data_IF_276857082909
#
_entry.id   IF_276857082909
#
_cell.length_a   1.000
_cell.length_b   1.000
_cell.length_c   1.000
_cell.angle_alpha   90.00
_cell.angle_beta   90.00
_cell.angle_gamma   90.00
#
_symmetry.space_group_name_H-M   'P 1'
#
loop_
_entity.id
_entity.type
_entity.pdbx_description
1 polymer ?
#
# COMPACT_ATOMS: atom_id res chain seq x y z
N UNK A 1 -11.87 40.94 6.47
CA UNK A 1 -11.53 40.21 5.45
C UNK A 1 -9.96 39.32 5.51
N UNK A 2 -9.70 38.40 6.03
CA UNK A 2 -8.91 37.48 6.36
C UNK A 2 -9.06 36.47 5.29
N UNK A 3 -7.93 36.16 4.26
CA UNK A 3 -7.80 35.21 3.29
C UNK A 3 -7.47 34.01 3.82
N UNK A 4 -7.53 32.96 4.92
CA UNK A 4 -6.84 31.79 5.50
C UNK A 4 -7.60 30.94 5.06
N UNK A 5 -8.41 30.82 3.70
CA UNK A 5 -8.94 29.52 3.30
C UNK A 5 -7.79 28.77 2.71
N UNK A 6 -6.98 27.44 3.16
CA UNK A 6 -6.45 26.77 2.68
C UNK A 6 -7.06 25.49 3.21
N UNK A 7 -7.98 25.14 2.41
CA UNK A 7 -8.83 23.87 2.48
C UNK A 7 -7.41 23.35 1.73
N UNK A 8 -6.36 22.52 2.29
CA UNK A 8 -5.49 21.23 1.75
C UNK A 8 -6.45 20.20 1.37
N UNK A 9 -7.36 20.02 0.34
CA UNK A 9 -7.37 18.55 0.13
C UNK A 9 -5.88 17.77 0.10
N UNK A 10 -5.42 17.27 0.87
CA UNK A 10 -4.59 16.66 0.58
C UNK A 10 -4.75 15.49 -0.15
N UNK A 11 -5.04 15.79 -1.08
CA UNK A 11 -4.86 14.36 -2.60
C UNK A 11 -3.88 13.52 -1.76
N UNK A 12 -4.18 12.53 -2.06
CA UNK A 12 -3.18 11.16 -1.70
C UNK A 12 -2.66 11.40 -3.12
N UNK A 13 -0.88 11.43 -2.77
CA UNK A 13 -0.17 11.54 -4.08
C UNK A 13 0.11 9.79 -5.23
N UNK A 14 -0.28 8.66 -4.34
CA UNK A 14 -0.48 7.56 -5.00
C UNK A 14 -2.11 7.30 -5.92
N UNK A 15 -3.01 7.86 -5.16
CA UNK A 15 -4.50 7.94 -5.77
C UNK A 15 -4.04 8.80 -7.28
N UNK A 16 -3.47 10.37 -6.89
CA UNK A 16 -3.34 10.98 -8.03
C UNK A 16 -2.41 10.03 -9.61
N UNK A 17 -1.12 9.30 -9.09
CA UNK A 17 -0.88 8.40 -10.14
C UNK A 17 -1.21 7.48 -10.16
N UNK A 18 -2.31 6.80 -9.50
CA UNK A 18 -3.08 5.71 -10.19
C UNK A 18 -3.89 6.24 -11.34
N UNK A 19 -4.80 7.13 -10.97
CA UNK A 19 -5.88 8.08 -12.01
C UNK A 19 -4.87 8.20 -13.39
N UNK A 20 -3.72 8.91 -13.36
CA UNK A 20 -2.70 9.34 -14.11
C UNK A 20 -2.39 7.67 -15.30
N UNK A 21 -1.96 7.12 -14.60
CA UNK A 21 -1.86 5.15 -15.32
C UNK A 21 -2.98 4.93 -16.12
N UNK A 22 -4.43 4.86 -15.28
CA UNK A 22 -5.54 4.94 -15.88
C UNK A 22 -6.11 5.18 -16.92
N UNK A 23 -5.70 6.82 -16.97
CA UNK A 23 -5.63 7.36 -18.26
C UNK A 23 -4.77 7.07 -19.35
N UNK A 24 -3.67 6.71 -18.82
CA UNK A 24 -2.67 6.04 -20.04
C UNK A 24 -3.04 4.62 -20.73
N UNK A 25 -4.33 4.27 -19.87
CA UNK A 25 -4.81 2.68 -20.33
C UNK A 25 -3.87 2.00 -19.74
N UNK A 26 -3.05 1.53 -18.83
CA UNK A 26 -2.44 0.96 -18.07
C UNK A 26 -3.39 0.23 -17.07
N UNK A 27 -3.05 -0.84 -16.96
CA UNK A 27 -3.56 -2.27 -16.12
C UNK A 27 -2.70 -2.12 -14.48
N UNK A 28 -3.61 -1.85 -14.04
CA UNK A 28 -2.81 -1.90 -12.42
C UNK A 28 -3.91 -2.03 -11.21
N UNK A 29 -3.34 -1.97 -10.27
CA UNK A 29 -3.75 -2.84 -8.90
C UNK A 29 -3.55 -1.47 -7.80
N UNK A 30 -4.12 -1.47 -6.81
CA UNK A 30 -4.32 -0.73 -5.45
C UNK A 30 -4.33 -1.46 -4.31
N UNK A 31 -3.23 -1.55 -3.23
CA UNK A 31 -2.57 -2.17 -2.46
C UNK A 31 -3.24 -1.22 -1.02
N UNK A 32 -4.11 -1.04 -0.41
CA UNK A 32 -4.44 -0.28 0.96
C UNK A 32 -4.29 -0.82 2.01
N UNK A 33 -3.35 -0.05 3.08
CA UNK A 33 -3.46 -0.63 4.46
C UNK A 33 -5.05 -0.42 4.88
N UNK A 34 -5.82 -1.29 5.62
CA UNK A 34 -7.06 -1.30 5.53
C UNK A 34 -7.20 -0.93 7.46
N UNK A 35 -6.19 -2.27 7.69
CA UNK A 35 -5.79 -2.20 9.28
C UNK A 35 -4.01 -2.08 9.89
N UNK A 36 -3.73 -1.53 10.58
CA UNK A 36 -3.09 -1.94 11.42
C UNK A 36 -2.66 -2.01 12.87
N UNK A 37 -1.95 -2.94 13.68
CA UNK A 37 -1.41 -3.03 15.24
C UNK A 37 -0.42 -3.12 15.56
N UNK A 38 -0.03 -2.74 16.73
CA UNK A 38 1.31 -2.31 17.20
C UNK A 38 1.71 -1.00 16.53
N UNK A 39 3.30 -1.23 16.25
CA UNK A 39 4.11 0.12 16.00
C UNK A 39 4.38 -0.45 14.33
N UNK A 40 3.37 -0.07 13.70
CA UNK A 40 3.14 -1.00 12.09
C UNK A 40 3.59 0.58 11.59
N UNK A 41 4.55 0.38 10.56
CA UNK A 41 5.10 1.47 10.28
C UNK A 41 4.64 2.31 9.01
N UNK A 42 3.40 2.19 8.80
CA UNK A 42 2.58 3.20 7.69
C UNK A 42 1.64 3.08 9.00
N UNK A 43 0.51 4.05 8.22
CA UNK A 43 -0.90 4.15 9.14
C UNK A 43 -2.42 4.03 7.84
N UNK A 44 -3.56 2.68 8.77
CA UNK A 44 -4.25 2.87 7.45
C UNK A 44 -4.76 3.91 7.00
N UNK A 45 -5.33 3.60 5.72
CA UNK A 45 -5.49 4.64 4.97
C UNK A 45 -3.95 4.94 4.10
N UNK A 46 -2.96 4.19 4.16
CA UNK A 46 -1.77 3.97 3.41
C UNK A 46 -1.80 3.41 1.96
N UNK A 47 -1.66 4.15 0.85
CA UNK A 47 -2.07 3.40 -0.35
C UNK A 47 -0.29 3.10 -1.31
N UNK A 48 -0.37 1.99 -2.05
CA UNK A 48 0.46 1.76 -2.87
C UNK A 48 -0.13 1.51 -4.15
N UNK A 49 0.21 1.96 -5.36
CA UNK A 49 -0.37 1.39 -6.63
C UNK A 49 0.86 0.53 -7.39
N UNK A 50 0.31 0.14 -8.16
CA UNK A 50 1.50 -1.33 -8.84
C UNK A 50 0.58 -1.07 -10.29
N UNK A 51 1.27 -0.96 -11.67
CA UNK A 51 1.16 -1.44 -12.60
C UNK A 51 1.51 -2.87 -13.06
N UNK A 52 0.90 -3.30 -14.45
CA UNK A 52 0.96 -4.84 -15.05
C UNK A 52 2.81 -4.99 -15.45
N UNK A 53 3.56 -3.76 -15.57
CA UNK A 53 4.63 -3.64 -16.47
C UNK A 53 5.46 -4.18 -15.30
N UNK A 54 5.84 -3.97 -13.74
CA UNK A 54 5.98 -3.42 -12.34
C UNK A 54 6.22 -2.32 -11.75
N UNK A 55 6.17 -1.53 -12.40
CA UNK A 55 6.35 -0.01 -12.22
C UNK A 55 4.90 0.02 -10.80
N UNK A 56 5.66 1.17 -9.98
CA UNK A 56 5.21 1.40 -8.89
C UNK A 56 5.65 2.42 -8.21
N UNK A 57 4.34 3.21 -7.28
CA UNK A 57 4.42 4.30 -6.19
C UNK A 57 3.80 3.95 -5.05
N UNK A 58 4.34 4.52 -3.87
CA UNK A 58 3.56 4.79 -2.83
C UNK A 58 4.46 3.73 -1.97
N UNK A 59 4.11 3.24 -0.70
CA UNK A 59 4.64 2.42 0.05
C UNK A 59 3.46 1.68 0.84
N UNK A 60 3.65 0.93 1.75
CA UNK A 60 2.44 0.51 2.61
C UNK A 60 3.83 -0.17 4.05
N UNK A 61 5.02 0.02 3.82
CA UNK A 61 5.49 -0.27 5.22
C UNK A 61 6.57 0.13 5.19
N UNK A 62 7.12 0.70 4.28
CA UNK A 62 8.58 1.07 4.27
C UNK A 62 9.66 0.40 3.67
N UNK A 63 9.40 -0.50 2.88
CA UNK A 63 10.68 -1.75 2.57
C UNK A 63 10.60 -3.16 2.47
N UNK A 64 10.25 -3.96 3.38
CA UNK A 64 10.68 -5.03 4.21
C UNK A 64 9.49 -6.04 3.37
N UNK A 65 8.10 -5.47 3.28
CA UNK A 65 6.72 -6.57 2.62
C UNK A 65 6.58 -6.15 1.09
N UNK A 66 7.11 -5.13 0.51
CA UNK A 66 6.41 -4.16 -0.43
C UNK A 66 6.67 -5.37 -1.80
N UNK A 67 8.05 -6.13 -1.71
CA UNK A 67 8.39 -7.50 -2.76
C UNK A 67 7.36 -7.77 -2.94
N UNK A 68 6.51 -8.77 -1.93
CA UNK A 68 5.43 -9.57 -1.66
C UNK A 68 3.64 -8.70 -1.48
N UNK A 69 3.56 -7.57 -1.83
CA UNK A 69 2.21 -6.52 -2.37
C UNK A 69 2.52 -6.93 -3.69
N UNK A 70 4.12 -6.36 -4.49
CA UNK A 70 3.68 -6.37 -5.68
C UNK A 70 3.57 -7.40 -6.69
N UNK A 71 4.24 -8.31 -5.85
CA UNK A 71 4.04 -10.22 -6.30
C UNK A 71 2.50 -10.19 -6.91
N UNK A 72 1.85 -10.19 -5.73
CA UNK A 72 0.16 -10.58 -5.48
C UNK A 72 -0.44 -9.34 -6.15
N UNK A 73 -0.20 -8.08 -6.17
CA UNK A 73 -0.70 -7.20 -7.10
C UNK A 73 -1.11 -7.47 -8.93
N UNK A 74 0.30 -7.94 -9.36
CA UNK A 74 0.72 -8.67 -10.56
C UNK A 74 -0.56 -9.93 -10.49
N UNK A 75 -0.64 -10.74 -10.00
CA UNK A 75 -1.82 -11.95 -10.04
C UNK A 75 -3.09 -11.32 -9.91
N UNK A 76 -3.61 -10.35 -8.92
CA UNK A 76 -4.43 -9.67 -8.76
C UNK A 76 -4.70 -9.03 -10.18
N UNK A 77 -4.06 -8.21 -10.74
CA UNK A 77 -3.98 -7.41 -12.31
C UNK A 77 -4.56 -8.29 -12.63
N UNK A 78 -3.84 -9.51 -12.77
CA UNK A 78 -4.34 -10.51 -14.38
C UNK A 78 -5.31 -11.65 -13.98
N UNK A 79 -5.38 -11.81 -13.16
CA UNK A 79 -6.70 -12.67 -12.07
C UNK A 79 -7.77 -11.51 -12.41
N UNK A 80 -7.89 -10.47 -12.30
CA UNK A 80 -9.06 -9.85 -12.00
C UNK A 80 -9.80 -10.21 -10.43
N UNK A 81 -9.03 -10.62 -9.62
CA UNK A 81 -9.54 -10.87 -8.31
C UNK A 81 -8.54 -10.23 -7.01
N UNK A 82 -9.60 -9.57 -6.05
CA UNK A 82 -9.02 -8.60 -5.12
C UNK A 82 -8.16 -10.11 -4.20
N UNK A 83 -7.60 -9.41 -3.39
CA UNK A 83 -6.30 -10.58 -2.34
C UNK A 83 -6.51 -9.63 -1.23
N UNK A 84 -6.45 -10.06 -0.02
CA UNK A 84 -6.13 -9.92 0.99
C UNK A 84 -4.89 -10.60 2.08
N UNK A 85 -4.05 -9.71 2.39
CA UNK A 85 -2.81 -9.90 2.97
C UNK A 85 -2.49 -9.62 4.40
N UNK A 86 -1.80 -10.21 5.58
CA UNK A 86 -1.34 -9.74 6.31
C UNK A 86 -0.34 -10.06 6.65
N UNK A 87 0.64 -8.63 7.26
CA UNK A 87 1.68 -8.99 7.27
C UNK A 87 2.30 -8.95 8.86
N UNK A 88 3.11 -9.65 9.62
CA UNK A 88 3.11 -8.98 11.01
C UNK A 88 4.63 -9.57 11.71
N UNK A 89 5.28 -9.13 12.59
CA UNK A 89 6.56 -10.07 13.03
C UNK A 89 5.99 -10.95 13.90
N UNK A 90 5.79 -12.64 13.51
CA UNK A 90 5.94 -13.36 14.33
C UNK A 90 6.89 -13.76 15.10
N UNK A 91 7.10 -13.31 16.08
CA UNK A 91 8.01 -14.12 17.19
C UNK A 91 8.79 -15.37 17.05
N UNK A 92 9.31 -15.50 16.25
CA UNK A 92 10.55 -16.40 15.85
C UNK A 92 11.83 -15.82 15.63
N UNK A 93 12.28 -14.79 15.11
CA UNK A 93 12.93 -14.02 15.33
C UNK A 93 13.30 -12.88 15.94
N UNK A 94 12.59 -12.23 16.74
CA UNK A 94 12.46 -10.60 17.11
C UNK A 94 13.34 -10.96 18.40
N UNK A 95 13.32 -12.21 19.13
CA UNK A 95 14.02 -11.76 20.85
C UNK A 95 15.32 -12.20 20.99
N UNK A 96 16.05 -12.24 19.95
CA UNK A 96 17.51 -12.72 20.04
C UNK A 96 18.20 -11.18 19.71
N UNK A 97 18.35 -10.46 19.33
CA UNK A 97 18.94 -9.60 19.13
C UNK A 97 17.73 -7.15 19.37
N UNK A 98 16.90 -7.82 19.98
CA UNK A 98 16.48 -6.20 20.67
C UNK A 98 15.95 -5.25 19.75
N UNK A 99 15.40 -5.88 18.71
CA UNK A 99 14.94 -5.16 17.38
C UNK A 99 13.88 -5.95 16.29
N UNK A 100 12.50 -5.55 17.36
CA UNK A 100 11.15 -5.70 16.44
C UNK A 100 10.13 -4.83 16.51
N UNK A 101 9.61 -3.82 15.68
CA UNK A 101 8.47 -2.77 15.88
C UNK A 101 6.99 -3.15 15.72
N UNK A 102 6.98 -4.36 16.31
CA UNK A 102 5.96 -5.41 17.16
C UNK A 102 4.42 -5.28 16.60
N UNK A 103 4.76 -4.88 15.39
CA UNK A 103 4.03 -3.87 14.61
C UNK A 103 3.24 -5.08 13.57
N UNK A 104 2.04 -5.24 13.18
CA UNK A 104 1.19 -6.09 12.00
C UNK A 104 0.31 -4.83 11.12
N UNK A 105 0.16 -5.56 9.71
CA UNK A 105 -0.43 -4.75 9.04
C UNK A 105 -1.63 -5.58 8.15
N UNK A 106 -2.65 -5.27 7.63
CA UNK A 106 -3.86 -5.63 7.01
C UNK A 106 -3.94 -4.75 6.01
N UNK A 107 -3.68 -5.22 4.51
CA UNK A 107 -3.83 -5.02 3.10
C UNK A 107 -5.02 -5.57 2.83
N UNK A 108 -5.62 -4.98 1.29
CA UNK A 108 -6.47 -4.87 0.52
C UNK A 108 -5.51 -4.44 -0.81
N UNK A 109 -5.79 -5.72 -1.65
CA UNK A 109 -5.14 -5.69 -3.34
C UNK A 109 -6.24 -5.63 -3.77
N UNK A 110 -6.69 -4.73 -4.92
CA UNK A 110 -7.78 -4.73 -5.57
C UNK A 110 -7.45 -3.68 -6.98
N UNK A 111 -7.79 -5.35 -8.24
CA UNK A 111 -7.28 -4.28 -9.72
C UNK A 111 -8.31 -2.91 -9.97
N UNK A 112 -7.71 -2.00 -10.53
CA UNK A 112 -8.21 -0.90 -10.77
C UNK A 112 -8.53 -0.97 -12.59
N UNK A 113 -9.77 -1.16 -12.69
CA UNK A 113 -10.43 -1.00 -14.14
C UNK A 113 -11.59 -0.12 -14.69
#
# INVERSE_FOLDING_TARGET
MDPSNSRHTNADPVLAQAAEWLDEGRRIALATVTRTWGSAPRRAGSHMVIAASGDFAGSVSGGCIEGAVIQTALEVIESGAPRTLEFGVTNEMAWEVGLACGGRVHLFVEPVV
#
